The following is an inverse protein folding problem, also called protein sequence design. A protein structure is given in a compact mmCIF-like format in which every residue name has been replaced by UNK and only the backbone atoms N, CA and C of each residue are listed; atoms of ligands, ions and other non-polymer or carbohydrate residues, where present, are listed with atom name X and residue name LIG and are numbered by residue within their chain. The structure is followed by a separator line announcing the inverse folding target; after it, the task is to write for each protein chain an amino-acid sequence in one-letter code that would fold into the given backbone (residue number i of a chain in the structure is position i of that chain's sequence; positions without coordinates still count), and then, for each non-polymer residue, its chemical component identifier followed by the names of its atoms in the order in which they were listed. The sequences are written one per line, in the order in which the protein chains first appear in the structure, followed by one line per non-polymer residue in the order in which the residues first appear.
data_IF_654310609177
#
_entry.id   IF_654310609177
#
_cell.length_a   1.000
_cell.length_b   1.000
_cell.length_c   1.000
_cell.angle_alpha   90.00
_cell.angle_beta   90.00
_cell.angle_gamma   90.00
#
_symmetry.space_group_name_H-M   'P 1'
#
loop_
_entity.id
_entity.type
_entity.pdbx_description
1 polymer ?
#
# COMPACT_ATOMS: atom_id res chain seq x y z
N UNK A 1 -20.39 -3.14 13.84
CA UNK A 1 -20.34 -3.48 15.03
C UNK A 1 -19.64 -3.31 16.00
N UNK A 2 -20.07 -2.97 17.40
CA UNK A 2 -18.77 -3.14 18.25
C UNK A 2 -18.01 -4.23 18.79
N UNK A 3 -18.94 -5.28 18.44
CA UNK A 3 -18.34 -7.02 18.62
C UNK A 3 -17.08 -7.36 17.73
N UNK A 4 -17.38 -6.84 16.37
CA UNK A 4 -16.53 -6.92 15.46
C UNK A 4 -14.69 -6.12 15.98
N UNK A 5 -14.77 -4.81 16.10
CA UNK A 5 -14.03 -3.63 17.10
C UNK A 5 -13.58 -4.59 18.16
N UNK A 6 -13.92 -4.75 19.03
CA UNK A 6 -13.31 -4.82 20.24
C UNK A 6 -13.12 -6.44 20.44
N UNK A 7 -13.80 -7.12 19.25
CA UNK A 7 -13.58 -8.86 19.53
C UNK A 7 -13.04 -9.25 18.52
N UNK A 8 -13.52 -9.45 17.42
CA UNK A 8 -12.60 -10.25 16.04
C UNK A 8 -11.33 -9.38 15.71
N UNK A 9 -11.63 -7.75 15.73
CA UNK A 9 -10.00 -7.04 15.44
C UNK A 9 -9.42 -6.99 16.51
N UNK A 10 -9.96 -6.44 17.32
CA UNK A 10 -9.48 -6.12 18.69
C UNK A 10 -8.22 -7.26 18.98
N UNK A 11 -8.80 -8.42 19.11
CA UNK A 11 -8.51 -9.48 19.82
C UNK A 11 -7.33 -9.80 18.60
N UNK A 12 -7.70 -9.76 17.59
CA UNK A 12 -6.72 -10.16 16.65
C UNK A 12 -5.40 -8.96 16.67
N UNK A 13 -5.38 -7.90 17.04
CA UNK A 13 -4.08 -6.55 16.92
C UNK A 13 -3.92 -7.10 18.08
N UNK A 14 -4.59 -7.23 19.19
CA UNK A 14 -3.87 -7.67 20.73
C UNK A 14 -2.64 -8.72 20.40
N UNK A 15 -3.09 -9.74 19.67
CA UNK A 15 -2.05 -11.15 19.55
C UNK A 15 -1.39 -11.47 18.04
N UNK A 16 -1.36 -9.84 17.53
CA UNK A 16 -0.39 -9.95 16.40
C UNK A 16 1.00 -10.97 16.59
N UNK A 17 1.26 -11.36 15.40
CA UNK A 17 2.74 -12.02 15.37
C UNK A 17 3.20 -11.18 14.13
N UNK A 18 4.99 -11.30 13.85
CA UNK A 18 5.41 -11.12 13.17
C UNK A 18 4.62 -11.01 11.17
N UNK A 19 4.59 -9.92 10.91
CA UNK A 19 4.19 -9.95 9.21
C UNK A 19 5.38 -10.02 8.48
N UNK A 20 5.41 -10.87 7.87
CA UNK A 20 6.40 -11.60 6.81
C UNK A 20 6.13 -11.19 5.72
N UNK A 21 6.79 -10.00 5.16
CA UNK A 21 6.69 -9.18 3.79
C UNK A 21 7.14 -10.03 2.78
N UNK A 22 8.28 -10.95 2.77
CA UNK A 22 8.68 -11.93 1.52
C UNK A 22 8.10 -12.73 1.55
N UNK A 23 8.13 -12.54 -0.29
CA UNK A 23 7.47 -13.36 -1.33
C UNK A 23 8.04 -14.30 -2.02
N UNK A 24 8.55 -15.54 -1.66
CA UNK A 24 8.89 -16.70 -3.28
C UNK A 24 8.36 -16.54 -4.17
N UNK A 25 8.29 -15.82 -5.22
CA UNK A 25 7.13 -15.68 -6.15
C UNK A 25 8.03 -15.21 -7.39
N UNK A 26 7.52 -15.22 -8.79
CA UNK A 26 8.14 -14.61 -9.30
C UNK A 26 7.64 -13.46 -10.11
N UNK A 27 6.13 -13.62 -10.09
CA UNK A 27 5.05 -11.92 -10.48
C UNK A 27 4.91 -11.12 -8.66
N UNK A 28 4.95 -9.99 -9.20
CA UNK A 28 4.64 -9.05 -7.85
C UNK A 28 6.07 -8.06 -7.86
N UNK A 29 5.59 -7.03 -6.90
CA UNK A 29 6.33 -6.10 -6.53
C UNK A 29 7.94 -6.71 -5.76
N UNK A 30 8.63 -5.80 -6.63
CA UNK A 30 10.30 -7.00 -6.16
C UNK A 30 10.31 -5.72 -4.73
N UNK A 31 11.16 -6.79 -3.86
CA UNK A 31 12.00 -6.04 -3.13
C UNK A 31 12.78 -5.18 -3.19
N UNK A 32 12.79 -3.70 -2.68
CA UNK A 32 13.65 -2.56 -3.52
C UNK A 32 15.07 -3.33 -2.24
N UNK A 33 15.62 -4.02 -2.10
CA UNK A 33 16.94 -4.58 -1.11
C UNK A 33 17.94 -5.19 -2.07
N UNK A 34 19.28 -4.92 -2.11
CA UNK A 34 20.40 -5.08 -2.70
C UNK A 34 21.57 -5.36 -1.36
N UNK A 35 22.14 -6.63 -2.00
CA UNK A 35 22.97 -7.29 -0.29
C UNK A 35 24.10 -7.95 -1.69
N UNK A 36 25.46 -7.40 -0.74
CA UNK A 36 26.36 -8.25 -0.96
C UNK A 36 27.11 -9.70 -0.12
N UNK A 37 27.84 -10.26 -0.45
CA UNK A 37 28.11 -11.56 -0.38
C UNK A 37 28.70 -11.36 1.52
N UNK A 38 29.08 -10.03 2.19
CA UNK A 38 29.58 -9.87 3.05
C UNK A 38 28.10 -9.31 4.04
N UNK A 39 27.60 -9.38 4.18
CA UNK A 39 25.84 -9.22 4.84
C UNK A 39 25.21 -7.53 4.39
N UNK A 40 26.39 -7.04 3.68
CA UNK A 40 25.98 -5.55 3.46
C UNK A 40 24.46 -5.53 3.01
N UNK A 41 23.68 -4.63 3.02
CA UNK A 41 22.55 -4.21 2.77
C UNK A 41 22.11 -3.16 2.29
N UNK A 42 21.47 -2.95 1.27
CA UNK A 42 20.98 -1.16 0.95
C UNK A 42 19.39 -1.56 -0.08
N UNK A 43 18.30 -0.08 0.86
CA UNK A 43 17.17 -0.80 0.32
C UNK A 43 17.18 0.49 -0.36
N UNK A 44 16.18 0.64 -1.35
CA UNK A 44 16.26 1.57 -2.44
C UNK A 44 15.00 2.17 -2.06
N UNK A 45 15.12 3.92 -1.66
CA UNK A 45 13.48 4.37 -1.56
C UNK A 45 13.41 5.20 -2.98
N UNK A 46 13.10 4.96 -3.80
CA UNK A 46 13.05 5.94 -4.83
C UNK A 46 13.85 5.51 -6.18
N UNK A 47 13.05 5.44 -7.42
CA UNK A 47 13.42 5.72 -8.48
C UNK A 47 14.79 6.52 -8.59
N UNK A 48 14.68 7.78 -8.33
CA UNK A 48 15.67 8.79 -8.75
C UNK A 48 17.49 7.90 -7.70
N UNK A 49 16.74 7.37 -6.85
CA UNK A 49 18.01 7.04 -6.11
C UNK A 49 18.66 5.44 -6.59
N UNK A 50 17.97 4.58 -7.17
CA UNK A 50 18.20 3.69 -7.93
C UNK A 50 18.99 4.03 -9.28
N UNK A 51 18.63 5.11 -10.18
CA UNK A 51 19.20 5.72 -11.07
C UNK A 51 20.52 6.08 -10.64
N UNK A 52 20.39 6.79 -10.00
CA UNK A 52 21.95 7.08 -8.90
C UNK A 52 22.72 5.82 -9.01
N UNK A 53 22.55 5.01 -7.52
CA UNK A 53 23.15 3.54 -7.74
C UNK A 53 23.58 2.85 -8.75
N UNK A 54 22.42 3.17 -9.83
CA UNK A 54 23.29 2.42 -11.11
C UNK A 54 24.45 3.29 -12.02
N UNK A 55 24.24 4.33 -11.71
CA UNK A 55 25.28 5.52 -12.51
C UNK A 55 27.08 5.18 -11.45
N UNK A 56 26.58 4.78 -10.03
CA UNK A 56 27.78 4.27 -9.25
C UNK A 56 28.06 3.24 -9.96
N UNK A 57 27.27 1.71 -10.17
CA UNK A 57 27.35 0.68 -10.38
C UNK A 57 28.38 1.01 -11.97
N UNK A 58 27.99 1.50 -13.12
CA UNK A 58 28.60 2.26 -13.93
C UNK A 58 29.98 2.03 -13.65
N UNK A 59 30.18 3.43 -13.11
CA UNK A 59 30.85 4.29 -13.02
C UNK A 59 32.44 3.10 -12.38
N UNK A 60 31.70 2.26 -11.34
CA UNK A 60 32.88 0.95 -10.88
C UNK A 60 33.47 -0.13 -11.69
N UNK A 61 32.76 -0.09 -12.49
CA UNK A 61 32.42 -1.36 -14.08
C UNK A 61 32.01 -2.34 -13.49
N UNK A 62 30.51 -2.33 -12.72
CA UNK A 62 30.12 -3.40 -12.57
C UNK A 62 28.97 -2.98 -13.36
N UNK A 63 28.57 -2.66 -13.93
CA UNK A 63 27.56 -2.56 -14.48
C UNK A 63 28.14 -1.62 -15.90
N UNK A 64 27.98 -2.12 -16.96
CA UNK A 64 28.50 -1.32 -18.34
C UNK A 64 27.51 0.01 -19.24
N UNK A 65 26.28 -0.10 -18.32
CA UNK A 65 25.27 0.72 -19.04
C UNK A 65 23.82 1.13 -17.49
N UNK A 66 23.46 2.52 -17.63
CA UNK A 66 22.00 2.75 -16.78
C UNK A 66 21.05 2.17 -17.73
N UNK A 67 20.42 1.26 -17.27
CA UNK A 67 19.49 0.66 -18.49
C UNK A 67 17.80 1.80 -18.25
N UNK A 68 17.66 2.47 -16.81
CA UNK A 68 16.89 3.43 -16.98
C UNK A 68 17.09 4.35 -18.18
N UNK A 69 18.39 5.03 -18.29
CA UNK A 69 19.11 5.94 -18.90
C UNK A 69 19.12 5.64 -20.16
N UNK A 70 19.39 4.58 -20.84
CA UNK A 70 19.15 3.53 -22.64
C UNK A 70 17.63 4.37 -22.72
N UNK A 71 16.89 3.64 -21.90
CA UNK A 71 15.26 3.71 -21.94
C UNK A 71 14.95 5.45 -22.17
N UNK A 72 15.47 6.03 -21.56
CA UNK A 72 15.29 7.99 -22.07
C UNK A 72 14.20 8.00 -20.60
N UNK A 73 14.42 7.32 -19.41
CA UNK A 73 14.16 7.63 -18.07
C UNK A 73 14.68 8.90 -17.89
N UNK A 74 13.79 9.88 -17.26
CA UNK A 74 14.52 11.26 -17.06
C UNK A 74 13.69 11.42 -15.18
N UNK A 75 14.68 11.58 -14.34
CA UNK A 75 14.87 11.47 -13.25
C UNK A 75 13.76 12.83 -12.73
N UNK A 76 13.37 13.03 -11.55
CA UNK A 76 12.12 14.19 -11.56
C UNK A 76 11.19 14.59 -12.31
N UNK A 77 10.86 13.76 -13.34
CA UNK A 77 9.58 14.09 -14.22
C UNK A 77 8.90 12.37 -13.77
N UNK A 78 7.46 13.19 -13.56
CA UNK A 78 6.62 12.15 -12.32
C UNK A 78 5.52 11.87 -13.38
N UNK A 79 5.67 12.10 -15.31
CA UNK A 79 4.54 11.86 -15.93
C UNK A 79 4.12 10.45 -16.35
N UNK A 80 3.54 9.92 -16.74
CA UNK A 80 2.72 8.56 -16.89
C UNK A 80 3.77 8.03 -17.98
N UNK A 81 4.28 9.16 -19.23
CA UNK A 81 4.74 8.95 -20.27
C UNK A 81 6.48 8.42 -19.61
N UNK A 82 6.82 8.94 -18.85
CA UNK A 82 8.00 8.76 -18.43
C UNK A 82 8.26 7.68 -17.81
N UNK A 83 7.31 7.40 -16.60
CA UNK A 83 7.74 5.97 -16.26
C UNK A 83 7.17 4.47 -17.12
N UNK A 84 6.32 4.90 -18.08
CA UNK A 84 5.86 3.82 -18.74
C UNK A 84 7.37 3.32 -20.35
N UNK A 85 8.31 4.01 -19.75
CA UNK A 85 9.30 4.05 -20.68
C UNK A 85 10.44 3.13 -19.75
N UNK A 86 9.92 2.62 -18.40
CA UNK A 86 10.96 1.54 -17.63
C UNK A 86 9.47 0.44 -16.83
N UNK A 87 10.23 -0.12 -16.31
CA UNK A 87 10.07 -1.99 -16.22
C UNK A 87 10.59 -2.51 -14.91
N UNK A 88 10.41 -2.01 -13.15
CA UNK A 88 10.76 -2.64 -12.75
C UNK A 88 10.54 -3.80 -11.78
N UNK A 89 9.63 -4.87 -12.84
CA UNK A 89 9.09 -6.25 -12.00
C UNK A 89 10.77 -7.41 -12.76
N UNK A 90 10.20 -8.05 -12.25
CA UNK A 90 11.04 -9.53 -12.71
C UNK A 90 10.87 -9.61 -13.75
N UNK A 91 11.57 -9.67 -15.15
CA UNK A 91 13.18 -10.22 -14.28
C UNK A 91 14.24 -9.01 -14.68
N UNK A 92 13.59 -8.24 -15.44
CA UNK A 92 14.37 -6.29 -15.73
C UNK A 92 14.86 -5.70 -14.57
N UNK A 93 14.51 -6.15 -13.32
CA UNK A 93 15.01 -5.15 -12.16
C UNK A 93 16.03 -6.28 -11.49
N UNK A 94 16.25 -7.66 -11.52
CA UNK A 94 17.36 -8.73 -11.05
C UNK A 94 18.74 -8.37 -12.00
N UNK A 95 18.81 -7.69 -13.12
CA UNK A 95 19.83 -7.91 -13.82
C UNK A 95 20.28 -6.24 -13.59
N UNK A 96 19.96 -5.87 -12.42
CA UNK A 96 20.22 -4.33 -11.73
C UNK A 96 21.52 -4.92 -11.08
N UNK A 97 22.89 -4.19 -11.13
CA UNK A 97 23.96 -5.09 -10.05
C UNK A 97 24.35 -3.89 -9.68
N UNK A 98 24.36 -3.59 -7.95
CA UNK A 98 24.31 -2.20 -7.27
C UNK A 98 25.89 -2.28 -6.84
N UNK A 99 26.47 -1.15 -6.30
CA UNK A 99 27.61 -1.51 -5.86
C UNK A 99 27.65 -0.57 -4.28
N UNK A 100 28.37 -1.61 -3.56
CA UNK A 100 28.75 -1.13 -1.93
C UNK A 100 29.82 0.07 -2.13
N UNK A 101 30.01 0.20 -0.58
CA UNK A 101 31.07 1.57 -0.67
C UNK A 101 32.47 1.21 -0.68
N UNK A 102 32.64 -0.35 -0.46
CA UNK A 102 34.29 -0.99 -1.45
C UNK A 102 34.42 -1.20 -2.30
N UNK A 103 33.19 -0.86 -3.35
CA UNK A 103 33.42 -0.95 -5.10
C UNK A 103 32.80 -2.73 -5.46
N UNK A 104 32.19 -3.30 -4.37
CA UNK A 104 31.85 -4.77 -4.50
C UNK A 104 30.39 -4.86 -5.03
N UNK A 105 30.05 -6.00 -6.01
CA UNK A 105 28.81 -5.74 -6.53
C UNK A 105 27.85 -6.49 -5.35
N UNK A 106 26.64 -5.76 -5.02
CA UNK A 106 24.99 -6.22 -4.79
C UNK A 106 24.19 -6.54 -5.82
N UNK A 107 23.71 -7.86 -5.13
CA UNK A 107 22.54 -8.30 -6.14
C UNK A 107 21.43 -8.14 -5.54
N UNK A 108 20.31 -8.02 -6.27
CA UNK A 108 19.00 -7.84 -5.53
C UNK A 108 18.57 -9.18 -4.57
N UNK A 109 17.79 -8.94 -4.03
CA UNK A 109 17.04 -9.68 -3.19
C UNK A 109 15.65 -10.18 -4.18
N UNK A 110 15.93 -11.75 -3.93
CA UNK A 110 15.27 -12.64 -5.47
C UNK A 110 13.56 -12.44 -5.01
N UNK A 111 13.12 -12.31 -3.77
CA UNK A 111 11.77 -12.06 -2.91
C UNK A 111 11.42 -10.40 -3.35
N UNK A 112 9.76 -11.01 -3.95
CA UNK A 112 8.84 -10.18 -4.01
C UNK A 112 7.74 -9.68 -2.49
N UNK A 113 8.12 -8.18 -2.17
CA UNK A 113 6.82 -7.82 -1.37
C UNK A 113 5.48 -8.51 -1.19
N UNK A 114 4.69 -8.55 -0.27
CA UNK A 114 3.54 -9.22 0.70
C UNK A 114 2.39 -8.30 -0.87
N UNK A 115 1.62 -8.81 -1.67
CA UNK A 115 0.55 -8.53 -2.08
C UNK A 115 0.03 -7.79 -1.24
N UNK A 116 -0.42 -7.68 -0.19
CA UNK A 116 -1.04 -6.92 1.20
C UNK A 116 -0.17 -6.18 1.42
N UNK A 117 1.07 -5.39 1.03
CA UNK A 117 1.47 -4.73 1.43
C UNK A 117 1.15 -3.60 0.09
N UNK A 118 1.16 -3.92 -0.83
CA UNK A 118 0.60 -3.19 -1.84
C UNK A 118 -0.71 -2.75 -1.94
N UNK A 119 -1.72 -3.38 -1.42
CA UNK A 119 -2.94 -3.15 -0.99
C UNK A 119 -3.52 -1.94 0.03
N UNK A 120 -2.28 -2.62 1.26
CA UNK A 120 -2.57 -1.42 1.91
C UNK A 120 -1.51 -0.19 1.77
N UNK A 121 -0.85 -0.24 0.93
CA UNK A 121 0.11 1.14 0.59
C UNK A 121 -0.85 2.04 0.00
N UNK A 122 -2.19 1.51 -0.87
CA UNK A 122 -3.17 2.30 -1.79
C UNK A 122 -3.03 3.86 -1.13
N UNK A 123 -3.86 3.74 0.08
CA UNK A 123 -3.94 5.43 0.43
C UNK A 123 -3.12 6.72 -0.12
N UNK A 124 -1.32 6.11 0.12
CA UNK A 124 -0.11 6.53 -0.57
C UNK A 124 0.33 6.50 -1.87
N UNK A 125 0.68 5.25 -2.05
CA UNK A 125 0.75 5.33 -3.35
C UNK A 125 0.18 5.26 -5.00
N UNK A 126 -1.16 5.51 -4.72
CA UNK A 126 -2.20 6.13 -5.88
C UNK A 126 -1.94 7.53 -5.94
N UNK A 127 -1.34 8.43 -4.98
CA UNK A 127 -0.68 9.65 -5.17
C UNK A 127 0.62 9.63 -5.72
N UNK A 128 1.55 8.76 -5.98
CA UNK A 128 2.83 8.99 -5.79
C UNK A 128 3.59 9.49 -4.10
N UNK A 129 2.91 9.39 -3.29
CA UNK A 129 3.65 9.60 -1.89
C UNK A 129 4.72 8.79 -1.51
N UNK A 130 5.87 9.44 -0.95
CA UNK A 130 5.95 11.51 -1.02
C UNK A 130 6.69 12.16 -1.90
N UNK A 131 6.15 11.80 -3.20
CA UNK A 131 7.09 12.26 -4.38
C UNK A 131 6.16 13.46 -5.11
N UNK A 132 4.82 12.98 -4.99
CA UNK A 132 3.80 14.02 -5.17
C UNK A 132 2.53 13.66 -4.00
N UNK A 133 1.29 14.31 -3.72
CA UNK A 133 0.30 14.10 -3.13
C UNK A 133 0.64 14.09 -1.30
N UNK A 134 2.26 14.37 -0.99
CA UNK A 134 2.18 15.10 0.84
C UNK A 134 1.75 16.40 0.65
N UNK A 135 1.21 16.83 1.60
CA UNK A 135 1.41 18.21 2.08
C UNK A 135 2.09 19.11 2.26
N UNK A 136 2.29 20.26 1.47
CA UNK A 136 3.50 21.61 2.43
C UNK A 136 2.56 21.83 2.84
N UNK A 137 2.41 22.79 4.41
CA UNK A 137 2.05 23.30 5.34
C UNK A 137 1.63 24.94 4.60
N UNK A 138 2.96 25.11 3.57
CA UNK A 138 3.47 26.71 3.48
C UNK A 138 2.80 27.15 1.76
N UNK A 139 1.94 25.98 1.57
CA UNK A 139 2.06 26.01 -0.07
C UNK A 139 0.52 25.99 0.01
N UNK A 140 -0.27 26.20 -1.66
CA UNK A 140 -2.00 26.46 -1.94
C UNK A 140 -2.08 24.80 -1.17
N UNK A 141 -1.32 23.80 -1.29
CA UNK A 141 -1.81 22.68 -1.51
C UNK A 141 -2.35 22.13 0.25
N UNK A 142 -2.55 23.18 1.19
CA UNK A 142 -2.70 23.08 2.38
C UNK A 142 -4.08 24.06 3.17
N UNK A 143 -4.29 24.61 1.85
CA UNK A 143 -4.89 26.52 2.00
C UNK A 143 -6.48 25.78 2.56
N UNK A 144 -7.12 24.79 1.70
CA UNK A 144 -8.59 23.83 1.90
C UNK A 144 -8.28 23.86 3.21
N UNK A 145 -7.78 22.65 3.63
CA UNK A 145 -7.64 21.93 5.42
C UNK A 145 -7.63 22.94 6.05
N UNK A 146 -6.55 23.84 5.70
CA UNK A 146 -6.59 24.95 6.79
C UNK A 146 -7.68 26.01 7.04
N UNK A 147 -8.88 26.75 5.98
CA UNK A 147 -9.73 27.16 5.99
C UNK A 147 -11.21 26.44 6.68
N UNK A 148 -11.20 24.68 6.15
CA UNK A 148 -11.65 24.26 6.76
C UNK A 148 -11.68 23.67 8.54
N UNK A 149 -10.81 23.28 8.68
CA UNK A 149 -10.73 23.29 9.94
C UNK A 149 -10.00 24.07 10.88
N UNK A 150 -9.77 25.65 10.58
CA UNK A 150 -9.50 26.55 11.63
C UNK A 150 -7.58 26.51 11.83
N UNK A 151 -7.14 25.95 11.06
CA UNK A 151 -5.95 25.64 11.20
C UNK A 151 -4.96 26.94 11.30
N UNK A 152 -4.33 27.37 11.64
CA UNK A 152 -3.17 28.26 11.70
C UNK A 152 -1.65 27.84 11.70
N UNK A 153 -1.56 26.93 12.15
CA UNK A 153 -0.05 26.11 12.42
C UNK A 153 0.19 24.93 11.80
N UNK A 154 1.52 24.50 11.60
CA UNK A 154 1.68 22.83 10.80
C UNK A 154 1.36 21.68 11.99
N UNK A 155 1.79 22.75 13.66
CA UNK A 155 1.10 21.86 14.22
C UNK A 155 0.23 21.14 14.64
N UNK A 156 -0.81 22.07 14.92
CA UNK A 156 -2.52 21.88 14.67
C UNK A 156 -3.04 21.03 13.39
N UNK A 157 -2.17 21.06 12.19
CA UNK A 157 -2.58 20.78 11.16
C UNK A 157 -2.39 18.70 11.41
N UNK A 158 -0.94 18.82 11.96
CA UNK A 158 -0.37 17.70 12.63
C UNK A 158 -1.35 16.72 13.54
N UNK A 159 -1.51 17.60 14.53
CA UNK A 159 -3.05 16.84 15.89
C UNK A 159 -3.92 16.34 14.99
N UNK A 160 -4.37 17.02 13.85
CA UNK A 160 -5.91 16.60 13.16
C UNK A 160 -5.83 15.62 12.32
N UNK A 161 -4.37 15.54 11.48
CA UNK A 161 -4.68 13.93 10.41
C UNK A 161 -3.55 13.08 11.07
N UNK A 162 -2.71 12.98 12.27
CA UNK A 162 -1.63 11.79 12.69
C UNK A 162 -1.67 12.26 13.89
N UNK A 163 -1.08 10.75 14.43
CA UNK A 163 -0.63 11.07 16.18
C UNK A 163 0.53 12.20 16.41
N UNK A 164 0.25 13.20 17.78
CA UNK A 164 1.13 14.15 18.01
C UNK A 164 2.70 13.68 18.68
N UNK A 165 3.21 12.49 18.43
CA UNK A 165 4.18 11.86 18.36
C UNK A 165 4.78 12.08 17.12
N UNK A 166 4.10 11.63 15.55
CA UNK A 166 4.39 12.01 14.16
C UNK A 166 5.20 13.25 14.08
N UNK A 167 6.63 12.61 13.57
CA UNK A 167 7.48 14.05 13.62
C UNK A 167 8.27 13.94 11.88
N UNK A 168 7.49 13.12 11.58
CA UNK A 168 8.24 12.52 9.66
C UNK A 168 7.75 13.79 8.61
N UNK A 169 8.52 14.27 8.00
CA UNK A 169 8.28 14.75 6.51
C UNK A 169 8.59 14.18 5.56
N UNK A 170 7.79 14.23 4.75
CA UNK A 170 6.58 15.44 4.27
C UNK A 170 5.29 14.76 4.96
N UNK A 171 4.34 15.77 5.03
CA UNK A 171 3.08 15.77 5.78
C UNK A 171 2.60 14.33 4.72
N UNK A 172 1.52 13.40 5.45
CA UNK A 172 0.60 12.79 4.96
C UNK A 172 -0.14 13.62 3.95
N UNK A 173 -1.15 12.90 2.59
CA UNK A 173 -2.21 13.67 1.76
C UNK A 173 -3.29 14.79 2.59
N UNK A 174 -3.94 15.30 2.27
CA UNK A 174 -5.06 15.58 2.94
C UNK A 174 -5.93 15.20 3.36
N UNK A 175 -6.50 14.08 2.90
CA UNK A 175 -7.37 12.85 3.19
C UNK A 175 -7.35 11.90 4.03
N UNK A 176 -6.23 11.81 4.67
CA UNK A 176 -5.47 10.97 5.78
C UNK A 176 -5.41 11.35 6.81
N UNK A 177 -6.28 10.81 8.03
CA UNK A 177 -6.83 9.34 7.52
C UNK A 177 -8.04 9.49 7.28
N UNK A 178 -7.89 8.05 6.39
CA UNK A 178 -9.66 8.01 5.11
C UNK A 178 -10.73 7.98 6.66
N UNK A 179 -11.90 8.93 6.25
CA UNK A 179 -13.30 9.49 6.77
C UNK A 179 -13.98 7.74 6.85
N UNK A 180 -14.11 7.62 6.29
CA UNK A 180 -14.52 5.60 6.25
C UNK A 180 -14.33 5.01 4.90
N UNK A 181 -13.77 3.61 5.62
CA UNK A 181 -14.31 2.55 4.41
C UNK A 181 -14.91 1.44 4.70
N UNK A 182 -15.20 0.59 3.56
CA UNK A 182 -16.03 -0.27 3.82
C UNK A 182 -15.88 -1.48 2.62
N UNK A 183 -15.87 -2.73 3.31
CA UNK A 183 -15.55 -4.12 3.18
C UNK A 183 -16.25 -4.94 3.74
N UNK A 184 -16.19 -6.64 3.45
CA UNK A 184 -16.23 -7.44 4.36
C UNK A 184 -15.94 -7.98 5.57
N UNK A 185 -16.70 -8.05 6.71
CA UNK A 185 -16.01 -8.68 7.39
C UNK A 185 -15.15 -9.45 8.11
N UNK A 186 -14.23 -10.43 6.72
CA UNK A 186 -13.38 -11.13 6.71
C UNK A 186 -11.51 -10.21 6.47
N UNK A 187 -11.68 -8.83 6.09
CA UNK A 187 -10.93 -8.00 6.01
C UNK A 187 -10.59 -7.50 7.14
N UNK A 188 -10.90 -7.69 8.13
CA UNK A 188 -10.30 -7.81 10.00
C UNK A 188 -9.32 -8.51 9.94
N UNK A 189 -8.79 -9.56 9.10
CA UNK A 189 -7.67 -10.57 8.74
C UNK A 189 -7.39 -9.86 7.91
N UNK A 190 -7.09 -9.50 6.88
CA UNK A 190 -6.70 -8.57 5.73
C UNK A 190 -6.25 -7.01 5.81
N UNK A 191 -7.35 -6.67 4.67
CA UNK A 191 -7.23 -5.17 4.35
C UNK A 191 -6.79 -4.48 5.52
N UNK A 192 -7.91 -4.59 6.21
CA UNK A 192 -7.97 -3.91 7.49
C UNK A 192 -6.94 -3.57 8.89
N UNK A 193 -6.24 -4.80 8.33
CA UNK A 193 -5.13 -4.89 9.18
C UNK A 193 -3.99 -4.08 8.16
N UNK A 194 -3.57 -4.52 7.14
CA UNK A 194 -2.58 -4.08 6.40
C UNK A 194 -2.66 -2.17 6.05
N UNK A 195 -3.67 -1.56 5.68
CA UNK A 195 -3.78 -0.33 5.94
C UNK A 195 -3.39 0.27 7.58
N UNK A 196 -4.02 -0.20 8.81
CA UNK A 196 -3.39 0.14 9.61
C UNK A 196 -2.04 0.08 10.11
N UNK A 197 -1.16 -1.47 10.14
CA UNK A 197 0.12 -1.62 9.80
C UNK A 197 0.77 -1.05 9.15
N UNK A 198 0.72 -0.46 8.09
CA UNK A 198 1.47 0.75 7.00
C UNK A 198 1.23 1.93 7.69
N UNK A 199 0.05 2.36 7.97
CA UNK A 199 -0.58 3.64 8.61
C UNK A 199 0.39 4.13 9.95
N UNK A 200 0.21 2.81 10.81
CA UNK A 200 0.90 3.43 11.93
C UNK A 200 3.02 3.16 11.75
N UNK A 201 2.83 2.16 10.90
CA UNK A 201 4.70 2.87 11.03
C UNK A 201 4.87 3.59 10.19
N UNK A 202 4.19 4.27 9.54
CA UNK A 202 4.35 5.63 8.28
C UNK A 202 4.35 7.12 8.88
N UNK A 203 3.16 7.00 10.08
CA UNK A 203 2.56 7.93 10.25
C UNK A 203 2.20 8.06 11.84
N UNK A 204 2.61 7.07 12.50
CA UNK A 204 1.92 6.75 13.70
C UNK A 204 0.68 7.06 13.88
N UNK A 205 -0.41 6.63 13.16
CA UNK A 205 -1.76 7.13 12.93
C UNK A 205 -2.58 6.20 12.51
N UNK A 206 -3.94 5.66 12.92
CA UNK A 206 -4.55 4.69 11.91
C UNK A 206 -4.88 5.39 11.02
N UNK A 207 -5.04 4.25 10.11
CA UNK A 207 -5.58 4.80 8.19
C UNK A 207 -6.91 4.97 8.34
N UNK A 208 -7.34 5.01 8.98
CA UNK A 208 -9.28 5.65 8.97
C UNK A 208 -9.68 6.08 10.04
N UNK A 209 -11.17 6.46 10.03
CA UNK A 209 -11.57 6.99 11.54
C UNK A 209 -12.42 5.92 11.30
N UNK A 210 -13.78 5.65 10.45
CA UNK A 210 -14.98 4.86 10.58
C UNK A 210 -14.68 3.68 9.18
N UNK A 211 -15.03 2.30 10.17
CA UNK A 211 -15.61 1.09 8.93
C UNK A 211 -16.75 0.70 8.76
N UNK A 212 -17.23 0.42 7.71
CA UNK A 212 -18.67 -0.02 7.85
C UNK A 212 -18.14 -1.62 7.22
N UNK A 213 -18.27 -2.71 8.42
CA UNK A 213 -17.95 -3.43 8.05
C UNK A 213 -18.89 -4.55 7.55
N UNK A 214 -18.88 -5.15 6.40
CA UNK A 214 -20.56 -5.85 5.58
C UNK A 214 -20.65 -7.27 6.27
N UNK A 215 -21.86 -7.89 6.39
CA UNK A 215 -21.57 -9.62 6.44
C UNK A 215 -21.40 -10.19 5.50
N UNK A 216 -21.40 -11.08 5.49
CA UNK A 216 -20.94 -12.04 5.06
C UNK A 216 -22.64 -12.68 4.14
N UNK A 217 -22.51 -13.03 2.92
CA UNK A 217 -23.34 -13.91 1.97
C UNK A 217 -22.91 -15.01 2.18
N UNK A 218 -24.24 -15.61 3.11
CA UNK A 218 -24.34 -17.29 3.48
C UNK A 218 -25.32 -18.09 2.40
N UNK A 219 -25.00 -19.17 2.31
CA UNK A 219 -25.62 -20.14 2.25
C UNK A 219 -27.14 -20.21 2.45
N UNK A 220 -28.04 -20.96 2.00
CA UNK A 220 -29.61 -21.33 2.21
C UNK A 220 -29.69 -21.69 3.67
N UNK A 221 -28.48 -22.57 4.12
CA UNK A 221 -28.27 -23.22 5.51
C UNK A 221 -27.78 -21.99 6.49
N UNK A 222 -27.58 -20.86 6.29
CA UNK A 222 -26.75 -19.86 6.73
C UNK A 222 -25.50 -20.23 7.38
N UNK A 223 -24.36 -21.45 6.23
CA UNK A 223 -23.45 -21.76 6.33
C UNK A 223 -22.71 -20.62 5.28
N UNK A 224 -21.19 -20.02 5.43
CA UNK A 224 -19.82 -19.07 5.07
C UNK A 224 -19.94 -19.77 3.31
N UNK A 225 -19.84 -19.74 2.17
CA UNK A 225 -19.64 -20.11 1.24
C UNK A 225 -18.10 -20.37 0.98
N UNK A 226 -17.82 -21.09 0.49
CA UNK A 226 -16.40 -21.87 -0.09
C UNK A 226 -16.77 -22.37 -1.09
N UNK A 227 -15.51 -21.93 -2.18
CA UNK A 227 -15.32 -22.94 -3.25
C UNK A 227 -14.82 -24.42 -2.83
N UNK A 228 -14.32 -24.59 -1.82
CA UNK A 228 -13.82 -25.93 -1.14
C UNK A 228 -15.30 -26.74 -0.79
N UNK A 229 -16.27 -25.79 0.14
CA UNK A 229 -17.69 -26.84 0.00
C UNK A 229 -18.39 -27.23 -1.39
N UNK A 230 -17.91 -26.63 -2.00
CA UNK A 230 -19.35 -26.42 -3.08
C UNK A 230 -20.29 -25.30 -3.22
N UNK A 231 -20.73 -24.83 -1.92
CA UNK A 231 -21.55 -23.60 -1.90
C UNK A 231 -21.93 -22.54 -2.23
N UNK A 232 -20.74 -22.29 -3.29
CA UNK A 232 -20.99 -20.49 -3.46
C UNK A 232 -21.60 -20.80 -4.77
N UNK A 233 -22.35 -19.39 -4.89
CA UNK A 233 -23.93 -18.99 -5.35
C UNK A 233 -23.06 -18.25 -6.67
N UNK A 234 -23.00 -18.43 -8.16
CA UNK A 234 -22.13 -17.54 -9.23
C UNK A 234 -23.01 -16.37 -9.25
N UNK A 235 -22.64 -15.01 -9.25
CA UNK A 235 -23.09 -13.91 -9.15
C UNK A 235 -23.09 -13.54 -10.58
N UNK A 236 -22.86 -14.15 -11.36
CA UNK A 236 -23.17 -13.99 -13.32
C UNK A 236 -24.59 -14.89 -13.23
N UNK A 237 -24.88 -15.96 -12.85
CA UNK A 237 -25.77 -16.58 -13.14
C UNK A 237 -27.25 -15.84 -12.35
N UNK A 238 -26.71 -15.19 -11.25
CA UNK A 238 -28.17 -14.31 -10.94
C UNK A 238 -28.16 -13.16 -11.18
N UNK A 239 -27.37 -12.25 -11.31
CA UNK A 239 -27.60 -11.37 -12.60
C UNK A 239 -28.06 -11.45 -13.93
N UNK A 240 -27.85 -12.76 -14.47
CA UNK A 240 -28.50 -13.31 -15.59
C UNK A 240 -29.81 -13.80 -15.42
N UNK A 241 -30.55 -14.08 -14.53
CA UNK A 241 -31.70 -14.91 -14.21
C UNK A 241 -32.69 -13.55 -13.40
N UNK A 242 -32.08 -12.94 -12.57
CA UNK A 242 -32.94 -11.57 -12.03
C UNK A 242 -32.70 -9.98 -12.68
N UNK A 243 -31.67 -9.57 -13.03
CA UNK A 243 -31.24 -8.84 -13.33
C UNK A 243 -30.01 -8.41 -12.14
N UNK A 244 -29.33 -7.54 -12.67
CA UNK A 244 -28.36 -6.33 -11.32
C UNK A 244 -28.89 -5.93 -10.42
N UNK A 245 -29.97 -5.02 -10.60
CA UNK A 245 -30.44 -4.30 -9.78
C UNK A 245 -31.28 -5.06 -8.79
N UNK A 246 -32.09 -6.12 -9.17
CA UNK A 246 -32.61 -6.77 -7.95
C UNK A 246 -31.28 -7.38 -7.12
N UNK A 247 -30.39 -8.24 -7.64
CA UNK A 247 -29.34 -8.82 -7.28
C UNK A 247 -28.48 -8.06 -5.77
N UNK A 248 -28.37 -6.45 -6.44
CA UNK A 248 -27.71 -5.54 -5.54
C UNK A 248 -28.75 -4.99 -4.44
N UNK A 249 -30.08 -4.81 -4.50
CA UNK A 249 -31.33 -4.88 -3.70
C UNK A 249 -31.14 -5.87 -2.96
N UNK A 250 -31.06 -7.32 -3.03
CA UNK A 250 -30.67 -7.84 -2.23
C UNK A 250 -29.70 -8.13 -1.07
N UNK A 251 -28.39 -7.70 -1.98
CA UNK A 251 -27.43 -7.65 -0.91
C UNK A 251 -27.74 -6.58 -0.28
N UNK A 252 -27.45 -5.51 -0.23
CA UNK A 252 -28.31 -4.06 0.32
C UNK A 252 -29.47 -4.88 1.43
N UNK A 253 -30.15 -5.32 1.98
CA UNK A 253 -31.30 -5.78 2.23
C UNK A 253 -30.94 -7.06 3.34
N UNK A 254 -29.96 -7.83 2.93
CA UNK A 254 -29.82 -9.18 3.34
C UNK A 254 -29.36 -8.96 4.91
N UNK A 255 -28.64 -7.92 4.88
CA UNK A 255 -28.13 -7.75 6.15
C UNK A 255 -27.83 -6.01 6.46
N UNK A 256 -27.98 -5.48 7.95
CA UNK A 256 -27.73 -4.12 8.56
C UNK A 256 -26.25 -4.14 8.77
N UNK A 257 -25.99 -2.39 8.15
CA UNK A 257 -24.57 -2.63 8.56
C UNK A 257 -23.90 -2.64 9.88
N UNK A 258 -24.78 -2.44 10.85
CA UNK A 258 -24.57 -2.30 11.90
C UNK A 258 -24.68 -3.62 12.67
N UNK A 259 -25.42 -4.89 12.25
CA UNK A 259 -25.26 -5.95 13.13
C UNK A 259 -24.07 -7.40 12.83
#
# INVERSE_FOLDING_TARGET
PESTGTGRFGNWLENLNDWNLSRSRFWGTPLPIWRDDSQGEKCIGSVAELYSEIEKSVSAGIMKVNPLKERGFVVGDYSQDNYNKIDLHRPYVDDIILVNDEGKPMHRESDLIDVWFDSGSMPYAQLHYPFEGAINFNDDSAEIVKSENHISTEEEYRELLVNSSYKGTPLPPAFFPADFINEGVDQTRGWFFTLHAIATMVFDSVAFKNVISSGLVLDAKGNKMSKHVGNVIDPFQMIHQYGADPVRFYMMTNSEPWD
#
